data_IF_300048812385
#
_entry.id   IF_300048812385
#
_cell.length_a   1.000
_cell.length_b   1.000
_cell.length_c   1.000
_cell.angle_alpha   90.00
_cell.angle_beta   90.00
_cell.angle_gamma   90.00
#
_symmetry.space_group_name_H-M   'P 1'
#
loop_
_entity.id
_entity.type
_entity.pdbx_description
1 polymer ?
#
# COMPACT_ATOMS: atom_id res chain seq x y z
N UNK A 1 14.92 45.01 -1.14
CA UNK A 1 14.77 44.83 -0.14
C UNK A 1 14.32 44.05 1.25
N UNK A 2 15.19 42.94 1.46
CA UNK A 2 14.64 41.55 2.16
C UNK A 2 13.35 41.05 2.50
N UNK A 3 13.29 40.00 1.74
CA UNK A 3 11.76 39.01 1.91
C UNK A 3 12.20 37.92 2.99
N UNK A 4 11.56 37.90 4.47
CA UNK A 4 11.60 37.06 5.49
C UNK A 4 11.09 35.89 5.29
N UNK A 5 11.70 35.05 4.48
CA UNK A 5 11.57 33.69 4.40
C UNK A 5 11.74 32.95 6.01
N UNK A 6 11.07 32.60 6.78
CA UNK A 6 10.98 32.04 7.99
C UNK A 6 11.69 30.46 7.74
N UNK A 7 12.48 30.41 8.29
CA UNK A 7 13.70 28.86 8.15
C UNK A 7 12.56 27.82 8.76
N UNK A 8 12.43 26.45 7.98
CA UNK A 8 11.97 25.03 8.66
C UNK A 8 12.30 24.49 10.13
N UNK A 9 11.54 24.73 10.61
CA UNK A 9 12.35 23.62 11.75
C UNK A 9 13.17 22.34 11.79
N UNK A 10 14.32 22.87 12.65
CA UNK A 10 14.81 21.25 12.72
C UNK A 10 14.31 19.94 12.53
N UNK A 11 14.71 19.07 11.66
CA UNK A 11 14.26 17.46 11.64
C UNK A 11 15.41 17.35 13.40
N UNK A 12 14.14 16.44 13.98
CA UNK A 12 14.23 16.03 15.28
C UNK A 12 15.17 14.40 15.05
N UNK A 13 16.30 14.73 15.53
CA UNK A 13 16.92 13.23 14.96
C UNK A 13 16.34 12.27 15.79
N UNK A 14 15.44 11.17 15.78
CA UNK A 14 15.76 10.03 16.22
C UNK A 14 16.51 8.99 15.54
N UNK A 15 17.59 8.69 16.89
CA UNK A 15 18.58 7.80 17.19
C UNK A 15 17.63 6.44 16.62
N UNK A 16 17.44 5.70 15.23
CA UNK A 16 17.74 4.52 15.22
C UNK A 16 18.46 3.70 15.88
N UNK A 17 18.35 2.96 16.93
CA UNK A 17 18.60 2.15 18.00
C UNK A 17 18.39 0.79 17.89
N UNK A 18 18.81 0.19 17.00
CA UNK A 18 19.03 -1.01 17.45
C UNK A 18 18.94 -1.99 18.69
N UNK A 19 18.65 -2.48 18.91
CA UNK A 19 17.90 -3.64 20.56
C UNK A 19 16.66 -3.51 20.85
N UNK A 20 15.45 -4.04 21.29
CA UNK A 20 15.60 -5.09 22.47
C UNK A 20 14.88 -5.98 22.45
N UNK A 21 15.27 -7.52 22.44
CA UNK A 21 14.80 -9.00 22.74
C UNK A 21 14.83 -8.30 24.34
N UNK A 22 14.24 -7.96 24.92
CA UNK A 22 13.32 -7.76 26.33
C UNK A 22 11.86 -7.18 26.70
N UNK A 23 11.14 -8.02 25.98
CA UNK A 23 10.03 -7.92 26.55
C UNK A 23 9.08 -9.46 27.10
N UNK A 24 9.66 -10.63 28.18
CA UNK A 24 9.47 -11.72 27.82
C UNK A 24 9.28 -11.79 29.74
N UNK A 25 8.94 -10.71 30.30
CA UNK A 25 9.24 -10.70 31.95
C UNK A 25 8.22 -9.73 32.07
N UNK A 26 7.01 -9.80 32.40
CA UNK A 26 6.17 -9.48 33.37
C UNK A 26 4.54 -9.93 32.52
N UNK A 27 4.14 -10.84 33.01
CA UNK A 27 3.18 -11.04 33.60
C UNK A 27 2.57 -12.96 33.94
N UNK A 28 3.03 -13.41 34.92
CA UNK A 28 3.30 -14.29 35.57
C UNK A 28 1.85 -15.10 35.82
N UNK A 29 2.08 -16.61 35.33
CA UNK A 29 1.20 -17.80 35.75
C UNK A 29 -0.06 -17.33 36.54
N UNK A 30 -1.09 -17.65 35.26
CA UNK A 30 -2.47 -18.32 36.02
C UNK A 30 -3.04 -19.83 35.21
N UNK A 31 -2.51 -20.74 36.20
CA UNK A 31 -3.08 -22.55 35.76
C UNK A 31 -4.46 -21.84 35.80
N UNK A 32 -5.12 -23.04 34.83
CA UNK A 32 -6.74 -22.96 35.56
C UNK A 32 -6.96 -24.57 33.90
N UNK A 33 -7.15 -25.79 34.37
CA UNK A 33 -7.31 -26.96 33.71
C UNK A 33 -8.81 -27.42 35.37
N UNK A 34 -10.00 -27.35 34.45
CA UNK A 34 -10.60 -28.85 34.57
C UNK A 34 -11.36 -29.27 33.08
N UNK A 35 -11.09 -30.67 32.71
CA UNK A 35 -11.89 -31.56 32.39
C UNK A 35 -12.91 -31.78 31.64
N UNK A 36 -13.36 -32.66 30.47
CA UNK A 36 -14.05 -33.29 29.69
C UNK A 36 -15.67 -33.49 30.12
N UNK A 37 -16.47 -33.48 29.54
CA UNK A 37 -17.81 -34.43 29.31
C UNK A 37 -18.00 -34.51 27.74
N UNK A 38 -18.32 -35.72 27.96
CA UNK A 38 -18.72 -36.37 26.38
C UNK A 38 -20.00 -36.33 25.54
N UNK A 39 -20.13 -36.26 24.49
CA UNK A 39 -21.09 -37.51 23.46
C UNK A 39 -21.91 -36.40 23.22
N UNK A 40 -22.28 -36.63 21.63
CA UNK A 40 -23.23 -36.50 20.94
C UNK A 40 -23.51 -35.74 19.88
N UNK A 41 -23.69 -36.46 18.66
CA UNK A 41 -24.37 -36.03 17.45
C UNK A 41 -25.65 -36.68 17.76
N UNK A 42 -26.47 -37.00 16.50
CA UNK A 42 -26.93 -36.26 15.29
C UNK A 42 -28.09 -35.22 14.65
N UNK A 43 -27.94 -35.13 13.47
CA UNK A 43 -28.81 -34.64 12.61
C UNK A 43 -29.43 -33.57 12.76
N UNK A 44 -29.13 -32.37 11.52
CA UNK A 44 -29.67 -32.10 10.09
C UNK A 44 -30.58 -31.10 9.74
N UNK A 45 -31.12 -30.00 8.81
CA UNK A 45 -31.70 -29.70 8.83
C UNK A 45 -31.96 -27.85 9.22
N UNK A 46 -31.62 -26.96 8.57
CA UNK A 46 -32.01 -25.55 8.49
C UNK A 46 -32.66 -25.38 7.09
N UNK A 47 -33.86 -25.01 7.97
CA UNK A 47 -34.86 -24.76 6.67
C UNK A 47 -34.84 -23.12 5.94
N UNK A 48 -34.27 -23.03 5.24
CA UNK A 48 -34.45 -21.04 4.54
C UNK A 48 -35.27 -20.46 4.44
N UNK A 49 -35.42 -19.57 5.10
CA UNK A 49 -36.53 -18.55 5.03
C UNK A 49 -36.15 -17.84 3.32
N UNK A 50 -36.67 -18.26 2.68
CA UNK A 50 -36.78 -17.61 0.92
C UNK A 50 -38.15 -16.24 1.22
N UNK A 51 -37.32 -15.18 1.45
CA UNK A 51 -38.31 -14.42 1.27
C UNK A 51 -38.37 -13.58 -0.17
N UNK A 52 -40.25 -14.16 -0.98
CA UNK A 52 -40.13 -13.71 -2.30
C UNK A 52 -39.65 -12.87 -2.78
N UNK A 53 -38.75 -12.48 -3.81
CA UNK A 53 -39.28 -10.98 -4.12
C UNK A 53 -40.38 -11.12 -5.80
N UNK A 54 -40.76 -9.82 -5.80
CA UNK A 54 -41.86 -9.32 -6.38
C UNK A 54 -41.21 -8.41 -7.21
N UNK A 55 -41.46 -8.68 -8.86
CA UNK A 55 -40.84 -8.49 -9.65
C UNK A 55 -40.99 -7.26 -10.45
N UNK A 56 -41.88 -6.58 -9.72
CA UNK A 56 -42.40 -4.84 -10.97
C UNK A 56 -42.14 -3.30 -10.31
N UNK A 57 -41.17 -3.52 -8.83
CA UNK A 57 -40.74 -2.20 -8.52
C UNK A 57 -39.30 -1.92 -8.66
N UNK A 58 -38.36 -1.81 -9.84
CA UNK A 58 -37.37 -1.11 -9.70
C UNK A 58 -36.85 -0.14 -11.09
N UNK A 59 -37.34 0.20 -11.41
CA UNK A 59 -36.50 1.23 -12.81
C UNK A 59 -36.29 2.41 -12.84
N UNK A 60 -35.25 2.67 -11.30
CA UNK A 60 -34.29 3.89 -11.74
C UNK A 60 -32.78 3.53 -10.70
N UNK A 61 -32.65 2.17 -11.13
CA UNK A 61 -31.09 1.76 -10.33
C UNK A 61 -30.00 2.75 -11.74
N UNK A 62 -29.36 3.12 -10.68
CA UNK A 62 -28.15 4.25 -11.63
C UNK A 62 -27.39 3.07 -11.60
N UNK A 63 -26.42 3.30 -12.84
CA UNK A 63 -25.57 2.29 -13.62
C UNK A 63 -24.72 2.12 -12.32
N UNK A 64 -24.73 0.94 -11.50
CA UNK A 64 -22.97 1.06 -10.78
C UNK A 64 -21.67 0.86 -11.51
N UNK A 65 -20.94 2.08 -11.07
CA UNK A 65 -19.87 2.47 -11.59
C UNK A 65 -19.20 1.29 -12.45
N UNK A 66 -18.74 1.56 -13.41
CA UNK A 66 -17.69 0.59 -13.47
C UNK A 66 -16.80 -0.34 -12.59
N UNK A 67 -16.36 -1.16 -12.46
CA UNK A 67 -14.88 -1.35 -11.37
C UNK A 67 -13.75 -0.88 -12.03
N UNK A 68 -13.34 0.52 -11.44
CA UNK A 68 -11.58 0.71 -12.11
C UNK A 68 -10.61 -0.34 -11.62
N UNK A 69 -10.22 -0.63 -12.41
CA UNK A 69 -9.58 -1.98 -12.69
C UNK A 69 -7.71 -1.65 -12.33
N UNK A 70 -7.28 -2.31 -11.32
CA UNK A 70 -6.00 -2.09 -11.17
C UNK A 70 -5.29 -1.15 -12.40
N UNK A 71 -4.73 -0.79 -12.44
CA UNK A 71 -3.80 -0.37 -14.21
C UNK A 71 -2.81 0.11 -13.15
N UNK A 72 -1.46 -0.53 -13.60
CA UNK A 72 -0.06 -0.02 -13.63
C UNK A 72 0.84 -0.28 -14.99
N UNK A 73 0.48 1.12 -15.34
CA UNK A 73 0.58 1.45 -16.81
C UNK A 73 0.89 2.70 -17.36
N UNK A 74 1.27 2.67 -18.63
CA UNK A 74 1.30 4.79 -19.22
C UNK A 74 -0.46 4.94 -20.04
N UNK A 75 -0.49 5.75 -19.29
CA UNK A 75 -1.90 6.50 -19.42
C UNK A 75 -1.82 6.59 -21.08
N UNK A 76 -3.32 6.86 -21.44
CA UNK A 76 -3.40 7.42 -22.55
C UNK A 76 -3.89 8.90 -22.50
N UNK A 77 -4.60 10.00 -23.57
CA UNK A 77 -4.50 11.03 -23.74
C UNK A 77 -6.58 11.03 -22.91
N UNK A 78 -7.06 10.49 -22.45
CA UNK A 78 -8.23 10.63 -21.60
C UNK A 78 -7.95 9.70 -19.84
N UNK A 79 -6.70 9.35 -19.85
CA UNK A 79 -6.73 8.19 -18.85
C UNK A 79 -4.72 9.30 -18.18
N UNK A 80 -5.03 9.49 -16.96
CA UNK A 80 -3.66 9.80 -16.17
C UNK A 80 -3.63 8.24 -15.23
N UNK A 81 -2.31 7.49 -15.59
CA UNK A 81 -1.97 6.25 -14.72
C UNK A 81 -0.43 6.73 -13.55
N UNK A 82 -0.29 6.31 -12.93
CA UNK A 82 1.17 6.19 -12.32
C UNK A 82 2.18 6.14 -13.18
N UNK A 83 2.21 6.87 -14.50
CA UNK A 83 3.28 6.97 -15.21
C UNK A 83 3.70 8.22 -15.66
N UNK A 84 2.26 9.47 -15.38
CA UNK A 84 2.97 10.93 -15.05
C UNK A 84 3.76 11.45 -14.62
N UNK A 85 3.88 11.33 -13.46
CA UNK A 85 5.29 12.13 -13.32
C UNK A 85 6.67 12.15 -13.93
N UNK A 86 6.93 10.84 -14.10
CA UNK A 86 8.27 10.52 -14.75
C UNK A 86 8.15 10.92 -16.05
N UNK A 87 6.95 11.22 -16.62
CA UNK A 87 7.13 12.53 -18.34
C UNK A 87 7.66 13.73 -17.72
N UNK A 88 7.58 14.06 -16.76
CA UNK A 88 8.15 15.61 -16.15
C UNK A 88 9.58 15.31 -15.58
N UNK A 89 10.16 14.16 -15.23
CA UNK A 89 11.55 13.66 -15.21
C UNK A 89 12.20 14.46 -16.23
N UNK A 90 12.00 14.03 -17.58
CA UNK A 90 13.47 14.49 -18.83
C UNK A 90 13.24 15.84 -18.71
N UNK A 91 12.30 17.02 -18.27
CA UNK A 91 12.65 18.30 -18.07
C UNK A 91 13.27 18.25 -16.67
N UNK A 92 13.66 17.57 -16.06
CA UNK A 92 14.26 17.93 -14.65
C UNK A 92 16.00 17.16 -15.64
N UNK A 93 16.24 16.71 -16.12
CA UNK A 93 16.98 16.29 -17.17
C UNK A 93 17.91 15.02 -16.74
N UNK A 94 16.84 13.98 -16.28
CA UNK A 94 16.80 12.53 -16.59
C UNK A 94 16.87 11.66 -17.64
N UNK A 95 18.19 11.14 -17.84
CA UNK A 95 17.74 10.12 -19.29
C UNK A 95 16.30 8.96 -19.61
N UNK A 96 15.93 9.07 -20.74
CA UNK A 96 15.03 8.36 -20.57
C UNK A 96 15.40 6.71 -19.80
N UNK A 97 16.84 6.11 -20.27
CA UNK A 97 16.96 5.08 -19.19
C UNK A 97 16.58 5.06 -17.73
N UNK A 98 17.11 5.78 -17.17
CA UNK A 98 16.52 6.79 -15.77
C UNK A 98 15.20 6.30 -15.55
N UNK A 99 14.75 6.86 -16.39
CA UNK A 99 13.56 7.23 -16.10
C UNK A 99 12.41 6.27 -15.93
N UNK A 100 12.85 5.33 -17.26
CA UNK A 100 12.76 3.75 -17.06
C UNK A 100 12.49 3.33 -15.74
N UNK A 101 14.08 3.67 -15.79
CA UNK A 101 14.69 2.52 -14.09
C UNK A 101 13.64 3.22 -12.83
N UNK A 102 13.35 4.74 -12.53
CA UNK A 102 12.37 5.34 -11.79
C UNK A 102 11.27 4.37 -11.85
N UNK A 103 10.44 4.47 -13.54
CA UNK A 103 8.79 3.72 -13.42
C UNK A 103 9.20 2.31 -13.08
N UNK A 104 10.12 1.21 -12.89
CA UNK A 104 10.67 0.31 -12.65
C UNK A 104 10.13 0.35 -11.02
N UNK A 105 10.35 1.45 -10.27
CA UNK A 105 10.41 1.47 -8.72
C UNK A 105 9.03 1.57 -8.48
N UNK A 106 8.27 2.49 -9.05
CA UNK A 106 6.90 2.77 -9.04
C UNK A 106 6.08 1.62 -9.24
N UNK A 107 6.24 0.87 -10.65
CA UNK A 107 5.50 -0.24 -10.78
C UNK A 107 5.61 -1.57 -9.82
N UNK A 108 6.81 -1.25 -9.46
CA UNK A 108 6.54 -2.62 -8.53
C UNK A 108 6.54 -1.87 -7.22
N UNK A 109 5.80 -0.40 -6.37
CA UNK A 109 4.84 -0.73 -5.88
C UNK A 109 3.06 -1.00 -6.02
N UNK A 110 2.70 -0.82 -7.13
CA UNK A 110 1.33 -1.03 -7.17
C UNK A 110 1.65 -2.59 -7.09
N UNK A 111 2.48 -3.42 -7.95
CA UNK A 111 2.46 -4.90 -8.03
C UNK A 111 2.27 -5.25 -6.68
N UNK A 112 3.19 -4.48 -5.63
CA UNK A 112 3.23 -4.68 -4.28
C UNK A 112 1.93 -5.41 -3.40
N UNK A 113 0.72 -4.75 -4.03
CA UNK A 113 -0.67 -4.70 -3.45
C UNK A 113 -0.92 -6.68 -3.70
N UNK A 114 -0.68 -7.05 -4.60
CA UNK A 114 -0.33 -8.57 -4.79
C UNK A 114 -0.09 -9.26 -3.68
N UNK A 115 0.99 -8.86 -2.81
CA UNK A 115 1.14 -9.49 -1.62
C UNK A 115 0.37 -8.94 -0.19
N UNK A 116 -0.72 -9.22 -0.47
CA UNK A 116 -1.55 -8.69 0.78
C UNK A 116 -1.84 -9.98 1.54
N UNK A 117 -1.93 -10.08 3.02
CA UNK A 117 -2.33 -10.74 4.17
C UNK A 117 -3.64 -12.00 3.42
N UNK A 118 -4.21 -11.64 2.69
CA UNK A 118 -5.72 -12.27 2.12
C UNK A 118 -5.32 -13.36 0.99
N UNK A 119 -4.16 -13.21 0.58
CA UNK A 119 -3.80 -13.40 -0.77
C UNK A 119 -2.52 -14.65 -0.35
N UNK A 120 -1.36 -13.83 -0.07
CA UNK A 120 -0.48 -14.62 1.11
C UNK A 120 -0.44 -15.89 1.32
N UNK A 121 -0.36 -17.03 0.98
CA UNK A 121 -0.08 -18.43 1.46
C UNK A 121 1.10 -18.28 2.13
N UNK A 122 1.20 -18.68 3.90
CA UNK A 122 2.26 -18.87 4.37
C UNK A 122 2.84 -20.52 4.05
N UNK A 123 3.97 -20.61 4.56
CA UNK A 123 4.98 -21.64 3.80
C UNK A 123 4.84 -23.12 4.89
N UNK A 124 3.78 -22.70 5.88
CA UNK A 124 3.27 -23.67 6.64
C UNK A 124 1.81 -24.26 6.29
N UNK A 125 1.65 -23.59 5.60
CA UNK A 125 -0.36 -23.67 5.31
C UNK A 125 0.00 -24.97 3.79
N UNK A 126 -1.52 -25.65 3.55
CA UNK A 126 -1.12 -26.93 2.72
C UNK A 126 -1.63 -25.50 1.55
N UNK A 127 -1.17 -26.22 -0.02
CA UNK A 127 -1.49 -25.69 -0.83
C UNK A 127 -2.31 -25.33 -1.42
N UNK A 128 -3.01 -24.15 -1.52
CA UNK A 128 -4.41 -23.92 -1.98
C UNK A 128 -4.51 -22.94 -3.26
N UNK A 129 -4.36 -24.01 -4.40
CA UNK A 129 -4.46 -23.29 -5.88
C UNK A 129 -5.66 -22.92 -6.80
N UNK A 130 -6.52 -21.87 -6.75
CA UNK A 130 -5.79 -20.60 -7.20
C UNK A 130 -5.78 -19.28 -6.05
N UNK A 131 -6.50 -20.08 -4.76
CA UNK A 131 -7.03 -19.19 -4.40
C UNK A 131 -5.72 -18.30 -3.08
N UNK A 132 -4.80 -18.91 -2.98
CA UNK A 132 -3.75 -18.59 -2.04
C UNK A 132 -2.53 -18.94 -2.62
N UNK A 133 -1.60 -18.34 -3.12
CA UNK A 133 0.24 -18.23 -3.52
C UNK A 133 1.03 -17.80 -2.59
N UNK A 134 2.13 -18.62 -2.78
CA UNK A 134 3.16 -17.93 -1.64
C UNK A 134 3.86 -16.58 -2.16
N UNK A 135 4.25 -16.07 -0.99
CA UNK A 135 5.36 -15.30 -1.67
C UNK A 135 6.11 -15.27 -2.90
N UNK A 136 6.78 -16.09 -2.72
CA UNK A 136 7.73 -16.83 -4.06
C UNK A 136 6.90 -16.74 -5.10
N UNK A 137 6.06 -17.41 -5.11
CA UNK A 137 5.17 -17.55 -6.35
C UNK A 137 4.46 -16.70 -7.14
N UNK A 138 3.84 -15.59 -6.04
CA UNK A 138 3.73 -14.12 -6.46
C UNK A 138 4.32 -12.88 -7.18
N UNK A 139 5.88 -13.49 -6.61
CA UNK A 139 6.73 -12.38 -6.97
C UNK A 139 7.36 -12.86 -8.35
N UNK A 140 7.70 -14.18 -8.39
CA UNK A 140 7.96 -14.76 -10.00
C UNK A 140 6.47 -14.39 -11.00
N UNK A 141 5.35 -14.05 -10.92
CA UNK A 141 4.17 -14.15 -11.58
C UNK A 141 4.98 -12.56 -12.39
N UNK A 142 4.94 -11.52 -10.75
CA UNK A 142 5.26 -10.09 -11.02
C UNK A 142 6.85 -10.19 -11.85
N UNK A 143 7.91 -10.74 -11.48
CA UNK A 143 9.22 -11.00 -12.32
C UNK A 143 8.49 -11.20 -14.09
N UNK A 144 7.84 -11.77 -14.30
CA UNK A 144 7.58 -12.68 -15.73
C UNK A 144 6.72 -11.14 -16.40
N UNK A 145 6.03 -10.67 -15.23
CA UNK A 145 5.22 -9.38 -16.09
C UNK A 145 6.40 -8.20 -16.31
N UNK A 146 7.08 -8.44 -15.67
CA UNK A 146 8.05 -6.91 -15.27
C UNK A 146 9.02 -7.60 -16.80
N UNK A 147 9.42 -8.76 -17.40
CA UNK A 147 10.00 -9.09 -18.58
C UNK A 147 9.28 -8.24 -19.28
N UNK A 148 7.84 -8.28 -19.70
CA UNK A 148 6.90 -7.84 -20.53
C UNK A 148 7.27 -6.13 -20.33
N UNK A 149 6.85 -5.76 -19.69
CA UNK A 149 7.16 -4.43 -19.13
C UNK A 149 8.09 -3.65 -19.25
N UNK A 150 9.36 -4.42 -19.30
CA UNK A 150 10.20 -3.83 -18.83
C UNK A 150 11.30 -4.26 -20.22
N UNK A 151 11.18 -4.54 -20.84
CA UNK A 151 11.62 -5.23 -21.77
C UNK A 151 13.05 -4.75 -22.37
N UNK A 152 12.78 -3.16 -22.70
CA UNK A 152 14.42 -2.45 -22.86
C UNK A 152 15.40 -2.19 -21.48
N UNK A 153 14.66 -2.60 -20.53
CA UNK A 153 16.04 -2.42 -19.37
C UNK A 153 16.33 -3.92 -19.11
N UNK A 154 15.41 -4.58 -19.29
CA UNK A 154 16.04 -6.23 -19.20
C UNK A 154 17.27 -6.99 -20.20
N UNK A 155 16.82 -6.42 -21.84
CA UNK A 155 17.61 -6.58 -22.83
C UNK A 155 18.66 -6.39 -22.25
N UNK A 156 18.80 -5.08 -21.19
CA UNK A 156 20.24 -4.65 -21.50
C UNK A 156 21.06 -4.72 -20.11
N UNK A 157 20.23 -5.21 -19.16
CA UNK A 157 20.83 -6.09 -17.93
C UNK A 157 19.98 -6.44 -16.95
N UNK A 158 19.42 -7.56 -17.28
CA UNK A 158 18.34 -8.35 -16.39
C UNK A 158 18.32 -8.65 -15.38
N UNK A 159 19.71 -8.41 -14.46
CA UNK A 159 20.31 -8.90 -13.25
C UNK A 159 20.01 -7.78 -12.43
N UNK A 160 19.94 -6.23 -13.07
CA UNK A 160 19.47 -5.15 -12.40
C UNK A 160 18.12 -5.03 -12.36
N UNK A 161 17.08 -5.69 -13.18
CA UNK A 161 16.05 -5.57 -13.36
C UNK A 161 15.03 -6.90 -12.85
N UNK A 162 15.50 -7.71 -12.69
CA UNK A 162 15.09 -9.28 -12.15
C UNK A 162 14.18 -8.35 -10.77
N UNK A 163 12.93 -9.23 -10.35
CA UNK A 163 11.75 -8.97 -9.72
C UNK A 163 12.41 -10.15 -8.30
N UNK A 164 12.51 -9.61 -7.26
CA UNK A 164 12.72 -10.61 -5.71
C UNK A 164 12.13 -10.32 -5.22
N UNK A 165 12.07 -11.19 -4.25
CA UNK A 165 10.99 -10.85 -2.85
C UNK A 165 11.35 -9.65 -2.10
N UNK A 166 12.52 -9.75 -1.90
CA UNK A 166 13.11 -8.29 -1.18
C UNK A 166 12.76 -6.97 -1.83
N UNK A 167 13.03 -6.70 -3.06
CA UNK A 167 12.79 -5.62 -4.69
C UNK A 167 11.26 -5.48 -4.53
N UNK A 168 10.25 -6.35 -3.88
CA UNK A 168 8.95 -6.19 -4.15
C UNK A 168 8.05 -6.22 -3.16
N UNK A 169 8.68 -6.61 -1.58
CA UNK A 169 8.47 -6.89 -0.74
C UNK A 169 6.63 -7.21 -0.58
N UNK A 170 6.36 -6.87 0.51
CA UNK A 170 4.82 -7.10 0.41
C UNK A 170 4.19 -5.87 0.81
N UNK A 171 2.71 -5.90 0.48
CA UNK A 171 1.92 -4.67 0.55
C UNK A 171 2.05 -4.59 1.81
N UNK A 172 1.90 -2.41 2.24
CA UNK A 172 2.12 -2.02 3.17
C UNK A 172 1.50 -0.77 3.28
N UNK A 173 -0.28 -0.20 4.08
CA UNK A 173 -0.76 0.61 3.26
C UNK A 173 0.23 2.31 3.36
N UNK A 174 1.39 1.71 4.11
CA UNK A 174 1.76 3.36 4.33
C UNK A 174 2.70 3.47 3.06
N UNK A 175 2.75 2.68 2.13
CA UNK A 175 3.52 3.18 1.09
C UNK A 175 2.55 3.30 -0.36
N UNK A 176 1.10 3.15 -0.01
CA UNK A 176 0.23 3.38 -0.67
C UNK A 176 -0.93 4.52 -0.38
N UNK A 177 -0.73 5.54 0.91
CA UNK A 177 -1.74 6.37 1.49
C UNK A 177 -2.91 5.44 2.18
N UNK A 178 -3.58 4.06 2.45
CA UNK A 178 -4.17 3.45 2.22
C UNK A 178 -4.58 3.72 3.30
N UNK A 179 -6.31 3.98 4.24
CA UNK A 179 -6.86 3.71 5.52
C UNK A 179 -6.13 2.13 6.17
N UNK A 180 -5.24 2.37 7.14
CA UNK A 180 -5.09 0.67 7.40
C UNK A 180 -5.87 -0.09 8.32
N UNK A 181 -6.84 0.95 8.48
CA UNK A 181 -8.26 0.20 9.68
C UNK A 181 -8.66 -1.15 8.86
N UNK A 182 -8.84 -1.86 9.76
CA UNK A 182 -8.77 -3.62 9.69
C UNK A 182 -10.15 -3.70 10.91
N UNK A 183 -11.56 -3.69 10.20
CA UNK A 183 -12.70 -4.42 10.97
C UNK A 183 -12.87 -5.25 10.89
N UNK A 184 -12.64 -6.85 10.32
CA UNK A 184 -13.07 -7.83 9.98
C UNK A 184 -11.52 -8.57 9.17
N UNK A 185 -10.47 -8.65 10.57
CA UNK A 185 -9.05 -9.03 10.80
C UNK A 185 -8.77 -10.66 10.12
N UNK A 186 -8.80 -10.93 9.14
CA UNK A 186 -8.43 -12.07 8.59
C UNK A 186 -7.17 -12.32 7.70
N UNK A 187 -6.29 -13.11 7.80
CA UNK A 187 -5.68 -13.89 9.16
C UNK A 187 -6.10 -12.90 10.68
N UNK A 188 -5.85 -13.82 11.72
CA UNK A 188 -6.02 -13.16 12.90
C UNK A 188 -4.52 -12.39 13.18
N UNK A 189 -3.31 -12.90 13.02
CA UNK A 189 -2.13 -11.82 12.40
C UNK A 189 -2.00 -11.94 11.00
N UNK A 190 -1.39 -11.13 10.69
CA UNK A 190 -0.47 -10.63 8.87
C UNK A 190 0.35 -11.98 8.85
N UNK A 191 1.20 -11.63 10.04
CA UNK A 191 2.52 -11.95 10.24
C UNK A 191 2.23 -13.45 10.14
N UNK A 192 1.25 -14.66 10.41
CA UNK A 192 1.09 -15.82 9.96
C UNK A 192 0.92 -16.22 8.62
N UNK A 193 0.96 -15.28 7.78
CA UNK A 193 1.26 -15.26 6.09
C UNK A 193 2.81 -15.05 6.01
N UNK A 194 3.66 -13.43 6.11
CA UNK A 194 4.51 -13.66 6.20
C UNK A 194 5.22 -12.77 7.47
N UNK A 195 6.62 -12.70 8.05
CA UNK A 195 7.08 -12.10 8.71
C UNK A 195 6.88 -10.61 8.51
N UNK A 196 6.83 -9.98 7.02
CA UNK A 196 7.46 -8.96 6.70
C UNK A 196 5.56 -8.13 7.27
N UNK A 197 5.01 -8.48 7.12
CA UNK A 197 3.50 -8.09 6.83
C UNK A 197 3.74 -7.19 8.44
N UNK A 198 3.20 -5.69 8.33
CA UNK A 198 2.56 -4.70 9.31
C UNK A 198 1.63 -5.65 10.19
N UNK A 199 1.71 -5.12 11.26
CA UNK A 199 0.14 -5.72 12.37
C UNK A 199 -1.21 -4.99 11.70
N UNK A 200 -2.51 -5.21 12.24
CA UNK A 200 -3.31 -4.83 11.88
C UNK A 200 -3.65 -4.04 12.66
N UNK A 201 -4.17 -2.59 11.60
CA UNK A 201 -4.47 -1.52 12.35
C UNK A 201 -5.74 -1.09 13.10
N UNK A 202 -6.19 -1.75 14.47
CA UNK A 202 -7.99 -1.85 14.97
C UNK A 202 -8.41 -0.05 14.76
N UNK A 203 -9.71 -0.49 14.49
CA UNK A 203 -10.58 1.22 14.67
C UNK A 203 -10.38 2.09 15.78
N UNK A 204 -9.88 1.43 17.09
CA UNK A 204 -9.47 2.44 17.93
C UNK A 204 -8.07 2.60 17.88
N UNK A 205 -7.19 2.15 16.99
CA UNK A 205 -5.93 2.31 17.23
C UNK A 205 -5.49 4.23 17.31
N UNK A 206 -4.68 4.75 17.91
CA UNK A 206 -4.74 6.27 18.01
C UNK A 206 -4.11 6.88 16.66
N UNK A 207 -2.94 5.98 15.47
CA UNK A 207 -3.09 5.97 14.20
C UNK A 207 -3.77 6.36 13.03
N UNK A 208 -4.93 6.13 13.78
CA UNK A 208 -6.36 6.72 12.82
C UNK A 208 -6.66 8.01 13.28
N UNK A 209 -6.17 8.65 14.00
CA UNK A 209 -7.14 10.24 14.52
C UNK A 209 -6.40 11.13 13.56
N UNK A 210 -7.42 11.96 14.05
CA UNK A 210 -6.58 12.90 12.96
C UNK A 210 -5.59 14.24 14.10
N UNK A 211 -4.37 14.57 13.14
CA UNK A 211 -3.97 15.04 13.75
C UNK A 211 -3.84 16.73 13.60
N UNK A 212 -4.29 17.46 15.11
CA UNK A 212 -4.70 19.01 14.70
C UNK A 212 -3.58 20.04 14.31
N UNK A 213 -2.55 19.59 14.25
CA UNK A 213 -1.77 20.61 13.33
C UNK A 213 -1.57 20.47 12.32
N UNK A 214 -1.56 19.19 11.83
CA UNK A 214 -1.69 19.12 10.29
C UNK A 214 -2.88 18.66 9.25
N UNK A 215 -3.62 19.01 10.08
CA UNK A 215 -5.47 18.66 10.37
C UNK A 215 -5.12 17.26 8.79
N UNK A 216 -4.25 16.73 9.33
CA UNK A 216 -4.12 14.99 8.78
C UNK A 216 -4.39 13.65 9.27
N UNK A 217 -5.20 12.64 8.68
CA UNK A 217 -4.66 11.22 9.92
C UNK A 217 -3.39 10.80 9.94
N UNK A 218 -3.25 10.56 11.08
CA UNK A 218 -1.88 10.35 11.72
C UNK A 218 -1.02 9.27 10.70
N UNK A 219 -1.67 8.32 10.10
CA UNK A 219 -1.06 7.22 9.19
C UNK A 219 -0.29 7.71 8.08
N UNK A 220 -0.98 9.06 7.67
CA UNK A 220 -0.11 9.67 6.69
C UNK A 220 1.14 10.06 7.09
N UNK A 221 1.46 10.39 8.08
CA UNK A 221 3.08 10.55 8.32
C UNK A 221 4.13 9.54 8.07
N UNK A 222 3.39 8.12 7.95
CA UNK A 222 4.40 7.31 7.83
C UNK A 222 4.75 7.24 6.62
N UNK A 223 3.81 7.46 5.52
CA UNK A 223 4.16 7.56 4.24
C UNK A 223 4.96 8.68 3.73
N UNK A 224 4.98 10.13 4.48
CA UNK A 224 5.55 10.96 4.48
C UNK A 224 7.24 10.43 4.97
N UNK A 225 7.32 9.65 6.05
CA UNK A 225 8.58 8.98 6.24
C UNK A 225 9.46 8.25 5.46
N UNK A 226 8.71 7.19 4.96
CA UNK A 226 8.62 6.30 3.85
C UNK A 226 8.96 7.20 2.42
N UNK A 227 8.62 7.54 2.03
CA UNK A 227 8.79 8.72 0.32
C UNK A 227 9.90 9.32 1.09
N UNK A 228 10.66 10.09 2.23
CA UNK A 228 11.62 10.67 2.68
C UNK A 228 12.72 9.72 2.54
N UNK A 229 12.70 8.90 3.30
CA UNK A 229 14.09 7.80 3.17
C UNK A 229 13.82 7.23 2.11
N UNK A 230 12.94 7.53 0.78
CA UNK A 230 13.29 6.60 -0.45
C UNK A 230 14.04 7.67 -1.39
N UNK A 231 13.75 8.93 -1.21
CA UNK A 231 14.81 9.78 -2.08
C UNK A 231 15.76 10.28 -1.47
N UNK A 232 16.00 9.79 0.25
CA UNK A 232 17.15 9.82 0.22
C UNK A 232 17.88 8.98 0.29
N UNK A 233 17.66 7.90 0.09
CA UNK A 233 18.26 6.48 -0.21
C UNK A 233 18.94 6.59 -2.03
N UNK A 234 17.77 7.09 -2.56
CA UNK A 234 18.16 7.27 -4.14
C UNK A 234 19.61 8.62 -4.11
N UNK A 235 19.77 9.52 -3.35
CA UNK A 235 20.59 10.79 -3.24
C UNK A 235 21.79 9.91 -2.75
N UNK A 236 22.05 9.29 -2.06
CA UNK A 236 23.01 8.41 -1.41
C UNK A 236 23.81 7.52 -2.49
N UNK A 237 22.85 7.03 -3.00
CA UNK A 237 23.21 5.90 -3.97
C UNK A 237 23.92 6.53 -5.24
N UNK A 238 23.30 7.46 -5.63
CA UNK A 238 24.02 8.80 -6.68
C UNK A 238 23.06 7.94 -7.85
N UNK A 239 23.28 8.97 -8.62
CA UNK A 239 22.13 9.23 -10.29
C UNK A 239 22.58 7.52 -11.14
N UNK A 240 23.26 7.09 -11.10
CA UNK A 240 23.77 5.93 -12.06
C UNK A 240 23.19 4.68 -11.22
N UNK A 241 22.89 4.61 -9.61
CA UNK A 241 22.13 3.49 -8.87
C UNK A 241 20.92 3.04 -9.41
N UNK A 242 20.72 1.71 -10.45
CA UNK A 242 19.46 1.54 -10.43
C UNK A 242 18.61 1.01 -9.15
N UNK A 243 19.26 0.44 -7.74
CA UNK A 243 18.27 0.11 -7.37
C UNK A 243 17.94 1.75 -6.11
N UNK A 244 18.91 2.81 -6.54
CA UNK A 244 18.79 4.07 -6.18
C UNK A 244 17.68 5.29 -6.74
N UNK A 245 17.66 4.88 -8.39
CA UNK A 245 16.09 4.85 -9.56
C UNK A 245 15.12 4.41 -8.64
N UNK A 246 14.71 2.82 -8.48
CA UNK A 246 13.95 2.25 -7.90
C UNK A 246 13.40 2.91 -6.52
N UNK A 247 14.40 3.29 -5.58
CA UNK A 247 13.72 3.64 -4.42
C UNK A 247 13.33 5.06 -4.79
N UNK A 248 13.52 6.01 -5.69
CA UNK A 248 12.77 7.12 -6.08
C UNK A 248 11.53 6.96 -6.84
N UNK A 249 11.32 6.00 -7.43
CA UNK A 249 10.43 5.38 -8.43
C UNK A 249 9.10 5.16 -7.01
N UNK A 250 9.81 4.22 -6.06
CA UNK A 250 8.72 4.14 -5.16
C UNK A 250 8.30 5.60 -4.18
N UNK A 251 9.50 6.16 -4.16
CA UNK A 251 9.03 7.60 -3.08
C UNK A 251 8.04 8.51 -4.11
N UNK A 252 8.40 8.24 -5.01
CA UNK A 252 7.14 8.91 -6.10
C UNK A 252 5.88 8.60 -6.57
N UNK A 253 5.64 7.24 -6.22
CA UNK A 253 4.46 6.58 -6.18
C UNK A 253 3.26 7.19 -5.46
N UNK A 254 4.44 7.18 -3.75
CA UNK A 254 3.59 7.41 -2.79
C UNK A 254 3.32 9.01 -3.29
N UNK A 255 3.99 10.11 -3.34
CA UNK A 255 3.17 11.05 -3.96
C UNK A 255 2.02 11.48 -4.87
N UNK A 256 2.34 10.62 -5.45
CA UNK A 256 1.41 10.19 -6.98
C UNK A 256 -0.36 9.96 -6.05
N UNK A 257 0.22 8.79 -5.27
CA UNK A 257 -1.07 8.37 -4.52
C UNK A 257 -1.70 9.45 -3.21
N UNK A 258 -1.11 10.34 -3.24
CA UNK A 258 -1.28 11.62 -2.09
C UNK A 258 -2.40 12.50 -3.06
N UNK A 259 -2.32 12.57 -4.25
CA UNK A 259 -3.77 13.36 -4.51
C UNK A 259 -5.00 12.59 -5.07
N UNK A 260 -4.78 11.08 -4.75
CA UNK A 260 -6.12 10.28 -5.04
C UNK A 260 -6.48 9.90 -3.60
N UNK A 261 -5.62 9.63 -2.23
CA UNK A 261 -5.87 9.69 -1.30
C UNK A 261 -5.64 10.66 0.14
N UNK A 262 -5.86 12.03 -0.40
CA UNK A 262 -6.24 13.13 0.33
C UNK A 262 -7.53 13.64 -0.55
N UNK A 263 -8.01 14.74 0.55
CA UNK A 263 -8.96 15.81 -0.41
C UNK A 263 -7.92 17.43 -0.79
N UNK A 264 -6.38 16.79 -1.09
CA UNK A 264 -5.66 17.99 -2.12
C UNK A 264 -6.29 18.52 -3.48
N UNK A 265 -6.89 17.89 -3.77
CA UNK A 265 -7.66 18.06 -4.81
C UNK A 265 -8.64 19.19 -4.84
N UNK A 266 -9.66 18.89 -4.11
CA UNK A 266 -10.92 19.54 -3.79
C UNK A 266 -10.57 21.08 -2.94
N UNK A 267 -9.69 20.65 -1.54
CA UNK A 267 -9.23 21.72 -1.26
C UNK A 267 -8.66 23.16 -2.22
N UNK A 268 -7.69 22.64 -2.77
CA UNK A 268 -6.93 23.22 -3.39
C UNK A 268 -8.17 24.11 -4.87
N UNK A 269 -9.20 23.39 -5.57
CA UNK A 269 -10.48 24.13 -6.06
C UNK A 269 -11.00 25.12 -5.39
N UNK A 270 -11.12 24.68 -3.95
CA UNK A 270 -11.70 25.67 -3.19
C UNK A 270 -10.91 26.77 -3.30
N UNK A 271 -9.75 26.46 -2.87
CA UNK A 271 -8.79 28.03 -3.02
C UNK A 271 -8.53 28.43 -4.38
N UNK A 272 -8.70 28.21 -5.70
CA UNK A 272 -8.80 28.64 -6.35
C UNK A 272 -10.58 29.43 -7.14
N UNK A 273 -11.33 29.28 -5.59
CA UNK A 273 -12.31 30.18 -5.72
C UNK A 273 -13.95 29.31 -6.21
N UNK A 274 -13.46 27.68 -6.36
CA UNK A 274 -14.93 27.03 -6.76
C UNK A 274 -15.62 26.62 -6.02
N UNK A 275 -16.83 27.15 -5.84
CA UNK A 275 -17.68 27.31 -4.48
C UNK A 275 -18.13 25.63 -4.18
N UNK A 276 -18.41 24.76 -5.40
CA UNK A 276 -19.53 23.75 -5.31
C UNK A 276 -18.46 22.60 -5.71
N UNK A 277 -17.74 22.69 -4.15
CA UNK A 277 -16.63 21.45 -4.17
C UNK A 277 -16.93 20.67 -2.97
N UNK A 278 -17.10 19.49 -2.64
CA UNK A 278 -17.08 18.72 -1.18
C UNK A 278 -15.91 18.29 -0.93
N UNK A 279 -14.93 18.62 0.42
CA UNK A 279 -14.11 17.79 0.10
C UNK A 279 -14.05 16.90 1.47
N UNK A 280 -13.52 15.36 0.33
CA UNK A 280 -14.32 14.63 1.05
C UNK A 280 -13.11 13.97 1.97
N UNK A 281 -13.96 13.38 3.08
CA UNK A 281 -13.44 12.95 4.29
C UNK A 281 -13.82 12.02 5.04
N UNK A 282 -13.04 10.86 5.38
CA UNK A 282 -13.36 9.92 6.32
C UNK A 282 -14.05 10.40 7.87
N UNK A 283 -14.82 10.31 8.36
CA UNK A 283 -15.10 10.32 10.00
C UNK A 283 -13.68 10.21 10.69
N UNK A 284 -13.57 11.65 11.84
CA UNK A 284 -13.04 11.99 12.82
C UNK A 284 -12.55 10.46 13.54
#
# INVERSE_FOLDING_TARGET
MSSDWRQPPNPRNYALTSQTTALTERYGQRVFIPKESRMNHPESTSERFAVAHNPDTDINSEPLPAPLAFEAGKGDEHKHTHGAIEAVLESAGFRPDEIRAIYFGNWLRDYSQLLDPKIVRATTMPKSFPDLLSREALTRIVDVLAVKEFTDLMQTDRSRFVVTPERLGVYRPAEHIDNPKAITPKPASPKERDADFDDWVMPDDPVLQVDHETSMKRYIQRSVDIMTAGLESAVKAGPHSTDGLRDMGAALHILEDFFAHSNFVELSLIKLGHTHVLPWTSRA
#
